data_IF_890297048745
#
_entry.id   IF_890297048745
#
_cell.length_a   1.000
_cell.length_b   1.000
_cell.length_c   1.000
_cell.angle_alpha   90.00
_cell.angle_beta   90.00
_cell.angle_gamma   90.00
#
_symmetry.space_group_name_H-M   'P 1'
#
loop_
_entity.id
_entity.type
_entity.pdbx_description
1 polymer ?
#
# COMPACT_ATOMS: atom_id res chain seq x y z
N UNK A 1 -2.42 15.59 10.74
CA UNK A 1 -1.51 15.01 10.00
C UNK A 1 -0.97 13.86 10.18
N UNK A 2 -1.17 12.78 10.47
CA UNK A 2 -1.05 11.51 10.52
C UNK A 2 0.47 11.22 9.46
N UNK A 3 1.46 11.35 9.80
CA UNK A 3 2.47 10.30 9.25
C UNK A 3 3.12 8.73 9.62
N UNK A 4 3.67 8.17 8.77
CA UNK A 4 4.31 6.65 8.69
C UNK A 4 5.84 6.71 8.75
N UNK A 5 6.44 6.11 9.41
CA UNK A 5 7.83 6.54 9.78
C UNK A 5 8.97 4.85 10.01
N UNK A 6 9.33 4.25 8.78
CA UNK A 6 9.78 3.47 9.09
C UNK A 6 11.53 3.49 8.59
N UNK A 7 12.44 2.42 8.59
CA UNK A 7 14.15 2.56 8.65
C UNK A 7 13.83 1.16 7.54
N UNK A 8 14.61 1.75 6.30
CA UNK A 8 15.30 0.73 5.38
C UNK A 8 16.98 0.90 5.03
N UNK A 9 17.70 -0.31 5.68
CA UNK A 9 19.33 0.27 5.66
C UNK A 9 20.08 1.18 5.93
N UNK A 10 19.66 1.57 7.36
CA UNK A 10 19.78 2.50 7.96
C UNK A 10 19.53 4.09 7.47
N UNK A 11 18.55 4.26 6.26
CA UNK A 11 17.59 5.67 6.35
C UNK A 11 16.68 5.57 6.53
N UNK A 12 16.04 6.59 7.14
CA UNK A 12 14.75 7.05 7.48
C UNK A 12 13.93 7.11 6.41
N UNK A 13 12.81 7.20 6.23
CA UNK A 13 11.62 7.19 5.45
C UNK A 13 10.54 8.06 6.13
N UNK A 14 10.03 8.65 5.47
CA UNK A 14 8.28 9.48 6.38
C UNK A 14 7.82 9.06 4.97
N UNK A 15 6.33 8.59 5.10
CA UNK A 15 5.65 8.84 4.20
C UNK A 15 4.18 9.46 4.72
N UNK A 16 3.99 10.49 4.04
CA UNK A 16 2.54 11.41 4.10
C UNK A 16 1.49 11.83 3.33
N UNK A 17 0.40 12.22 3.49
CA UNK A 17 -0.32 12.72 2.58
C UNK A 17 0.12 13.81 1.46
N UNK A 18 1.41 14.35 1.92
CA UNK A 18 2.28 15.31 1.04
C UNK A 18 3.25 14.76 -0.01
N UNK A 19 3.72 13.68 0.73
CA UNK A 19 4.38 12.83 -0.46
C UNK A 19 3.82 12.20 -1.14
N UNK A 20 3.01 12.28 -0.99
CA UNK A 20 2.05 11.07 -1.88
C UNK A 20 1.64 11.52 -3.73
N UNK A 21 2.47 10.64 -4.34
CA UNK A 21 2.28 10.71 -5.68
C UNK A 21 0.71 10.56 -6.38
N UNK A 22 0.27 9.68 -5.30
CA UNK A 22 -1.28 9.55 -5.77
C UNK A 22 -1.84 7.99 -5.06
N UNK A 23 -3.27 7.75 -4.95
CA UNK A 23 -4.09 6.76 -4.69
C UNK A 23 -4.34 6.42 -6.00
N UNK A 24 -3.92 5.44 -6.57
CA UNK A 24 -4.74 4.34 -7.79
C UNK A 24 -5.29 3.52 -7.55
N UNK A 25 -6.49 3.35 -7.93
CA UNK A 25 -8.06 2.55 -7.63
C UNK A 25 -8.30 1.34 -8.23
N UNK A 26 -8.54 0.54 -8.40
CA UNK A 26 -9.22 -0.84 -9.28
C UNK A 26 -10.44 0.17 -10.50
N UNK A 27 -9.57 -0.15 -11.20
CA UNK A 27 -10.34 0.29 -12.65
C UNK A 27 -12.04 0.19 -12.69
N UNK A 28 -12.52 -1.66 -12.78
CA UNK A 28 -13.44 -2.21 -12.76
C UNK A 28 -14.05 -2.15 -11.80
N UNK A 29 -13.81 -2.33 -10.44
CA UNK A 29 -14.33 -2.36 -8.94
C UNK A 29 -13.72 -1.24 -8.32
N UNK A 30 -13.98 0.01 -8.25
CA UNK A 30 -13.11 1.17 -6.92
C UNK A 30 -13.77 0.71 -6.01
N UNK A 31 -12.85 0.98 -5.01
CA UNK A 31 -12.94 1.11 -3.40
C UNK A 31 -13.54 2.27 -3.06
N UNK A 32 -14.62 1.96 -2.06
CA UNK A 32 -15.11 3.67 -1.51
C UNK A 32 -14.68 3.09 -0.05
N UNK A 33 -14.53 4.33 0.57
CA UNK A 33 -14.11 4.63 2.49
C UNK A 33 -13.07 4.25 2.57
N UNK A 34 -11.59 4.29 1.91
CA UNK A 34 -10.46 4.42 2.26
C UNK A 34 -9.91 5.68 1.32
N UNK A 35 -8.96 6.42 1.78
CA UNK A 35 -8.16 7.37 1.81
C UNK A 35 -6.44 7.30 2.06
N UNK A 36 -5.68 8.16 1.79
CA UNK A 36 -4.47 7.88 1.82
C UNK A 36 -4.05 8.25 3.93
N UNK A 37 -5.03 8.96 4.29
CA UNK A 37 -5.09 9.24 5.84
C UNK A 37 -5.04 7.70 6.18
N UNK A 38 -6.26 6.85 5.95
CA UNK A 38 -6.59 5.71 6.60
C UNK A 38 -5.86 4.91 6.33
N UNK A 39 -5.21 4.78 5.19
CA UNK A 39 -3.87 3.93 4.99
C UNK A 39 -2.66 4.23 5.82
N UNK A 40 -1.97 5.40 6.08
CA UNK A 40 -0.94 6.00 6.97
C UNK A 40 -1.27 5.65 8.01
N UNK A 41 -2.43 5.56 8.64
CA UNK A 41 -3.17 5.51 9.82
C UNK A 41 -3.10 4.09 10.23
N UNK A 42 -3.45 2.96 9.01
CA UNK A 42 -2.85 1.32 8.97
C UNK A 42 -2.40 1.29 9.11
N UNK A 43 -1.18 2.01 8.62
CA UNK A 43 0.42 1.31 8.73
C UNK A 43 0.81 2.23 10.38
N UNK A 44 0.54 2.50 10.82
CA UNK A 44 0.91 3.48 11.99
C UNK A 44 -0.13 2.27 13.31
N UNK A 45 -0.75 1.31 13.22
CA UNK A 45 -1.70 0.46 13.79
C UNK A 45 -0.83 -0.96 14.13
N UNK A 46 -0.32 -1.32 13.17
CA UNK A 46 0.25 -2.13 12.92
C UNK A 46 1.74 -2.28 13.04
N UNK A 47 1.57 -3.55 13.06
CA UNK A 47 2.97 -4.41 13.55
C UNK A 47 3.99 -5.62 12.89
N UNK A 48 3.30 -5.02 11.84
CA UNK A 48 3.73 -6.79 10.86
C UNK A 48 3.99 -5.97 9.27
N UNK A 49 4.58 -4.48 9.73
CA UNK A 49 5.26 -3.58 8.31
C UNK A 49 5.93 -4.01 7.96
N UNK A 50 6.63 -4.43 7.32
CA UNK A 50 7.83 -4.64 6.98
C UNK A 50 8.20 -4.64 4.84
N UNK A 51 9.10 -3.39 4.46
CA UNK A 51 9.18 -3.45 3.31
C UNK A 51 10.27 -3.86 2.68
N UNK A 52 9.99 -4.44 1.58
CA UNK A 52 10.80 -4.80 0.58
C UNK A 52 11.70 -3.98 -0.50
N UNK A 53 12.39 -4.67 -1.16
CA UNK A 53 13.49 -3.99 -2.17
C UNK A 53 12.51 -4.78 -3.36
N UNK A 54 12.07 -4.07 -4.29
CA UNK A 54 11.81 -4.54 -5.87
C UNK A 54 12.44 -4.13 -7.16
N UNK A 55 12.43 -4.74 -7.87
CA UNK A 55 13.34 -3.59 -9.04
C UNK A 55 12.25 -3.85 -10.56
N UNK A 56 12.08 -2.23 -10.81
CA UNK A 56 11.13 -2.13 -11.74
C UNK A 56 12.01 -1.96 -12.70
N UNK A 57 11.35 -1.95 -14.11
CA UNK A 57 11.98 -1.10 -15.43
C UNK A 57 12.07 -0.05 -15.79
N UNK A 58 10.85 0.60 -15.26
CA UNK A 58 10.97 2.00 -15.45
C UNK A 58 11.07 2.88 -14.29
N UNK A 59 11.50 4.33 -14.23
CA UNK A 59 12.31 4.71 -13.11
C UNK A 59 11.40 5.59 -12.36
N UNK A 60 11.10 5.98 -11.32
CA UNK A 60 10.50 7.01 -10.44
C UNK A 60 9.98 8.14 -11.24
N UNK A 61 9.15 8.16 -11.64
CA UNK A 61 8.59 9.68 -12.67
C UNK A 61 9.33 11.28 -12.18
N UNK A 62 8.72 11.08 -11.25
CA UNK A 62 9.37 12.40 -10.21
C UNK A 62 11.03 13.21 -10.09
N UNK A 63 11.55 11.65 -9.68
CA UNK A 63 13.29 12.31 -9.63
C UNK A 63 13.73 11.87 -10.65
N UNK A 64 13.73 10.83 -11.78
CA UNK A 64 14.54 9.97 -12.41
C UNK A 64 15.45 9.37 -12.38
N UNK A 65 15.48 8.98 -10.98
CA UNK A 65 17.06 8.80 -10.39
C UNK A 65 17.67 7.33 -11.17
N UNK A 66 18.94 7.38 -11.72
CA UNK A 66 19.64 6.47 -12.44
C UNK A 66 18.79 6.47 -13.87
N UNK A 67 18.03 7.34 -14.36
CA UNK A 67 17.83 7.20 -15.99
C UNK A 67 19.17 8.00 -16.26
N UNK A 68 19.77 9.03 -15.93
CA UNK A 68 21.20 9.51 -16.67
C UNK A 68 22.53 8.11 -16.13
N UNK A 69 22.42 7.74 -15.52
CA UNK A 69 23.25 6.02 -15.41
C UNK A 69 22.99 5.34 -16.27
N UNK A 70 21.91 5.35 -17.10
CA UNK A 70 21.88 4.36 -17.76
C UNK A 70 21.40 3.21 -17.02
N UNK A 71 21.05 3.61 -16.08
CA UNK A 71 20.12 2.00 -15.26
C UNK A 71 19.29 0.86 -16.11
N UNK A 72 19.20 0.02 -15.97
CA UNK A 72 17.95 -1.44 -16.35
C UNK A 72 16.97 -1.07 -15.84
N UNK A 73 17.26 -1.23 -14.28
CA UNK A 73 16.27 -1.47 -13.05
C UNK A 73 16.51 -0.75 -12.02
N UNK A 74 15.47 0.27 -11.83
CA UNK A 74 15.14 0.78 -10.35
C UNK A 74 14.46 0.06 -9.54
N UNK A 75 15.27 0.92 -7.79
CA UNK A 75 14.85 0.33 -6.58
C UNK A 75 13.41 0.96 -6.53
N UNK A 76 12.87 0.28 -5.79
CA UNK A 76 11.53 0.57 -5.34
C UNK A 76 11.28 -0.14 -3.73
N UNK A 77 11.10 0.28 -2.34
CA UNK A 77 10.64 -0.38 -1.16
C UNK A 77 9.05 -0.49 -1.60
N UNK A 78 8.37 -1.64 -1.40
CA UNK A 78 7.38 -2.16 -1.19
C UNK A 78 6.94 -2.77 0.07
N UNK A 79 5.60 -2.43 0.21
CA UNK A 79 4.53 -3.19 1.35
C UNK A 79 3.40 -3.72 0.99
N UNK A 80 2.94 -4.94 0.70
CA UNK A 80 1.77 -5.55 0.30
C UNK A 80 0.97 -5.96 1.94
N UNK A 81 -0.33 -5.29 1.47
CA UNK A 81 -1.28 -5.93 2.69
C UNK A 81 -2.67 -5.94 2.51
N UNK A 82 -3.83 -7.06 2.04
CA UNK A 82 -4.98 -6.70 2.32
C UNK A 82 -5.83 -6.25 2.59
N UNK A 83 -7.12 -5.45 1.93
CA UNK A 83 -8.11 -4.98 2.29
C UNK A 83 -9.48 -5.82 1.46
N UNK A 84 -10.55 -5.70 2.70
CA UNK A 84 -11.61 -6.28 2.65
C UNK A 84 -13.17 -5.70 1.99
N UNK A 85 -13.83 -5.70 1.62
CA UNK A 85 -14.77 -4.53 1.11
C UNK A 85 -16.09 -5.42 1.22
N UNK A 86 -17.34 -4.68 1.69
CA UNK A 86 -18.65 -4.99 1.41
C UNK A 86 -19.23 -4.26 0.79
N UNK A 87 -20.14 -4.64 -0.86
CA UNK A 87 -20.30 -4.12 -1.81
C UNK A 87 -19.91 -2.73 -2.31
N UNK A 88 -18.08 -3.00 -2.38
CA UNK A 88 -17.16 -2.15 -2.87
C UNK A 88 -16.98 -1.19 -2.15
N UNK A 89 -17.42 -1.02 -0.83
CA UNK A 89 -16.89 -0.24 0.66
C UNK A 89 -16.15 -1.03 1.77
N UNK A 90 -14.30 -0.18 1.93
CA UNK A 90 -14.03 -0.62 2.91
C UNK A 90 -14.50 -1.47 4.26
N UNK A 91 -13.91 -2.36 4.39
CA UNK A 91 -14.46 -2.91 6.00
C UNK A 91 -13.44 -3.54 7.03
N UNK A 92 -12.34 -3.59 7.02
CA UNK A 92 -11.21 -4.37 7.49
C UNK A 92 -9.99 -4.55 6.48
N UNK A 93 -8.89 -4.63 7.42
CA UNK A 93 -7.21 -4.77 6.51
C UNK A 93 -6.78 -6.05 7.37
N UNK A 94 -6.03 -7.02 6.77
CA UNK A 94 -5.27 -8.07 7.57
C UNK A 94 -4.30 -7.70 8.49
N UNK A 95 -3.84 -6.32 8.22
CA UNK A 95 -2.78 -5.38 8.94
C UNK A 95 -3.61 -5.08 10.49
N UNK A 96 -4.56 -4.89 10.16
CA UNK A 96 -5.34 -4.49 11.60
C UNK A 96 -5.21 -5.04 12.64
N UNK A 97 -5.51 -4.53 14.12
CA UNK A 97 -5.13 -5.80 15.12
C UNK A 97 -6.72 -5.98 15.49
N UNK A 98 -7.33 -5.28 14.93
CA UNK A 98 -9.15 -6.13 14.64
C UNK A 98 -9.48 -7.26 13.88
N UNK A 99 -8.20 -7.83 12.93
CA UNK A 99 -8.04 -9.12 11.83
C UNK A 99 -7.92 -9.96 12.80
N UNK A 100 -7.06 -9.73 14.50
CA UNK A 100 -6.34 -10.57 14.61
C UNK A 100 -7.24 -11.97 14.95
N UNK A 101 -6.74 -13.53 14.27
CA UNK A 101 -7.40 -14.37 14.53
C UNK A 101 -8.97 -14.54 13.48
N UNK A 102 -9.02 -13.18 12.86
CA UNK A 102 -9.92 -13.58 11.65
C UNK A 102 -9.70 -14.29 10.10
N UNK A 103 -10.02 -14.40 9.52
CA UNK A 103 -9.82 -15.12 7.94
C UNK A 103 -11.08 -14.22 6.93
N UNK A 104 -10.51 -14.07 5.94
CA UNK A 104 -11.81 -13.63 4.77
C UNK A 104 -12.47 -14.64 5.01
N UNK A 105 -12.39 -15.98 5.01
CA UNK A 105 -13.49 -16.81 5.08
C UNK A 105 -14.61 -16.84 6.05
N UNK A 106 -14.42 -16.54 6.92
CA UNK A 106 -14.43 -16.49 8.98
C UNK A 106 -15.72 -15.04 8.32
N UNK A 107 -15.09 -14.03 7.95
CA UNK A 107 -15.83 -12.87 7.47
C UNK A 107 -17.29 -12.82 6.17
N UNK A 108 -16.55 -13.85 5.24
CA UNK A 108 -17.59 -13.74 4.04
C UNK A 108 -18.77 -14.79 4.43
N UNK A 109 -18.39 -15.73 5.21
CA UNK A 109 -19.50 -16.71 5.74
C UNK A 109 -20.27 -15.87 7.18
N UNK A 110 -20.00 -15.05 7.64
CA UNK A 110 -20.25 -14.10 8.40
C UNK A 110 -21.71 -13.06 7.29
N UNK A 111 -21.18 -13.12 6.53
CA UNK A 111 -21.90 -12.13 5.29
C UNK A 111 -20.92 -10.22 5.67
N UNK A 112 -20.11 -10.15 6.33
CA UNK A 112 -19.45 -9.51 6.62
C UNK A 112 -18.64 -8.26 5.45
N UNK A 113 -17.95 -9.26 4.66
CA UNK A 113 -16.96 -9.21 3.47
C UNK A 113 -17.88 -9.93 2.07
N UNK A 114 -17.92 -9.39 0.91
CA UNK A 114 -17.83 -10.08 0.27
C UNK A 114 -16.71 -9.72 -1.45
N UNK A 115 -15.93 -9.00 -1.05
CA UNK A 115 -14.76 -8.89 -1.89
C UNK A 115 -13.43 -8.25 -1.32
N UNK A 116 -12.42 -8.51 -2.16
CA UNK A 116 -10.92 -8.27 -1.87
C UNK A 116 -10.14 -8.06 -2.36
N UNK A 117 -9.19 -7.26 -2.03
CA UNK A 117 -8.40 -6.17 -2.92
C UNK A 117 -6.81 -6.54 -1.80
N UNK A 118 -5.73 -6.17 -2.57
CA UNK A 118 -4.36 -5.90 -2.43
C UNK A 118 -4.37 -4.37 -2.54
N UNK A 119 -3.42 -4.15 -1.35
CA UNK A 119 -3.06 -2.88 -1.52
C UNK A 119 -1.82 -2.68 -1.73
N UNK A 120 -0.98 -1.97 -2.48
CA UNK A 120 0.59 -2.06 -2.79
C UNK A 120 0.68 -0.27 -2.52
N UNK A 121 1.79 -0.09 -1.62
CA UNK A 121 2.37 1.01 -1.05
C UNK A 121 4.04 0.64 -1.69
N UNK A 122 4.47 1.77 -2.86
CA UNK A 122 5.15 1.43 -3.82
C UNK A 122 6.51 2.90 -3.59
N UNK A 123 7.59 2.84 -2.95
CA UNK A 123 8.23 4.16 -2.37
C UNK A 123 9.30 3.90 -3.25
N UNK A 124 9.84 5.32 -3.70
CA UNK A 124 11.02 5.40 -4.23
C UNK A 124 12.26 5.69 -3.36
N UNK A 125 13.43 4.80 -3.32
CA UNK A 125 14.28 4.40 -2.55
C UNK A 125 14.90 5.66 -2.55
N UNK A 126 15.06 6.73 -3.65
CA UNK A 126 15.83 7.85 -4.02
C UNK A 126 15.14 8.93 -3.17
N UNK A 127 14.11 9.34 -3.90
CA UNK A 127 13.26 10.69 -3.27
C UNK A 127 12.39 10.31 -2.32
N UNK A 128 11.93 8.96 -2.14
CA UNK A 128 10.60 8.97 -1.16
C UNK A 128 9.59 9.02 -1.51
N UNK A 129 9.63 10.19 -2.84
CA UNK A 129 7.82 9.89 -3.60
C UNK A 129 7.63 8.38 -3.20
N UNK A 130 6.42 8.13 -2.99
CA UNK A 130 5.28 7.11 -2.66
C UNK A 130 4.21 6.97 -3.65
N UNK A 131 3.32 6.18 -4.15
CA UNK A 131 2.46 5.68 -4.47
C UNK A 131 1.04 4.42 -4.19
N UNK A 132 -0.02 4.92 -3.30
CA UNK A 132 -0.69 3.40 -3.31
C UNK A 132 -1.56 2.86 -4.18
N UNK A 133 -1.74 1.90 -4.68
CA UNK A 133 -2.36 1.22 -5.50
C UNK A 133 -3.10 0.22 -4.93
N UNK A 134 -4.49 0.15 -5.29
CA UNK A 134 -5.48 -0.90 -4.97
C UNK A 134 -6.06 -1.71 -5.74
N UNK A 135 -5.84 -3.04 -6.41
CA UNK A 135 -6.22 -3.51 -7.40
C UNK A 135 -7.38 -4.87 -6.64
N UNK A 136 -8.06 -4.99 -7.61
CA UNK A 136 -8.98 -6.15 -7.02
C UNK A 136 -7.89 -8.00 -7.19
N UNK A 137 -8.27 -8.28 -6.03
CA UNK A 137 -8.27 -10.03 -6.05
C UNK A 137 -8.80 -11.05 -6.53
N UNK A 138 -8.71 -10.79 -7.95
CA UNK A 138 -9.86 -11.58 -9.39
C UNK A 138 -10.03 -12.76 -8.66
N UNK A 139 -10.84 -13.49 -8.22
CA UNK A 139 -10.99 -14.74 -8.02
C UNK A 139 -11.87 -15.70 -8.81
#
# INVERSE_FOLDING_TARGET
>A
MSVYKFNYNGKEYILSQESCSGLVNDDEKPVKGIEISDVIDLLNSSDKVDFDIEYYQEACPECLAGVKEKQKFFGFLEYHFYIFTKNGEYVISDISSDYQGLSFNKLSRQNKVDDSYIVSIIVCESCQDYTVQIENCIV
#
